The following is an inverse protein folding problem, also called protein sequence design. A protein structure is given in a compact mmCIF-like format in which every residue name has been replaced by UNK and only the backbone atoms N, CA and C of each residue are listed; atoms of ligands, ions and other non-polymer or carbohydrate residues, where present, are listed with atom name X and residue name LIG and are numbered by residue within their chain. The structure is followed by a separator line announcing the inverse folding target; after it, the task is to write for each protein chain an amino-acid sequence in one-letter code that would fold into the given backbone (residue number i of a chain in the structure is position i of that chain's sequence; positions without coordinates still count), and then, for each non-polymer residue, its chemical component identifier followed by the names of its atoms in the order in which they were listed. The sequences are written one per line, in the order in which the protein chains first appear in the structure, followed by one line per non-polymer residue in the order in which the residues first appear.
data_IF_104071906639
#
_entry.id   IF_104071906639
#
_cell.length_a   1.000
_cell.length_b   1.000
_cell.length_c   1.000
_cell.angle_alpha   90.00
_cell.angle_beta   90.00
_cell.angle_gamma   90.00
#
_symmetry.space_group_name_H-M   'P 1'
#
loop_
_entity.id
_entity.type
_entity.pdbx_description
1 polymer ?
#
# COMPACT_ATOMS: atom_id res chain seq x y z
N UNK A 1 33.08 -9.76 -6.04
CA UNK A 1 31.56 -9.87 -6.16
C UNK A 1 30.84 -10.91 -5.50
N UNK A 2 29.94 -10.55 -4.39
CA UNK A 2 29.14 -12.09 -3.55
C UNK A 2 28.16 -12.59 -4.63
N UNK A 3 28.44 -13.63 -5.16
CA UNK A 3 27.18 -14.24 -5.53
C UNK A 3 26.13 -13.93 -5.15
N UNK A 4 24.76 -13.09 -5.76
CA UNK A 4 23.76 -13.41 -5.24
C UNK A 4 22.83 -14.77 -4.80
N UNK A 5 22.90 -15.12 -3.55
CA UNK A 5 22.58 -16.21 -3.17
C UNK A 5 20.98 -16.34 -3.55
N UNK A 6 21.06 -17.04 -5.09
CA UNK A 6 19.49 -17.13 -5.37
C UNK A 6 19.69 -18.73 -6.25
N UNK A 7 18.77 -19.02 -5.59
CA UNK A 7 18.58 -20.42 -6.28
C UNK A 7 16.77 -20.05 -6.86
N UNK A 8 16.49 -20.71 -8.15
CA UNK A 8 15.02 -20.43 -8.79
C UNK A 8 15.16 -22.26 -9.24
N UNK A 9 14.00 -22.70 -8.53
CA UNK A 9 14.06 -23.51 -8.95
C UNK A 9 12.41 -23.97 -10.09
N UNK A 10 12.56 -24.11 -11.58
CA UNK A 10 11.80 -24.06 -11.98
C UNK A 10 10.93 -24.37 -12.50
N UNK A 11 10.87 -26.21 -11.77
CA UNK A 11 9.90 -27.21 -11.87
C UNK A 11 8.76 -26.93 -10.57
N UNK A 12 9.42 -26.41 -9.27
CA UNK A 12 8.55 -26.32 -8.48
C UNK A 12 8.28 -24.64 -8.46
N UNK A 13 8.42 -23.27 -9.25
CA UNK A 13 8.32 -22.26 -9.23
C UNK A 13 8.65 -21.39 -7.90
N UNK A 14 10.05 -22.13 -7.45
CA UNK A 14 10.29 -21.39 -5.75
C UNK A 14 11.58 -21.20 -6.06
N UNK A 15 11.95 -19.45 -5.34
CA UNK A 15 12.76 -18.90 -5.40
C UNK A 15 13.49 -18.63 -4.41
N UNK A 16 14.74 -19.50 -3.75
CA UNK A 16 15.16 -19.62 -2.54
C UNK A 16 16.40 -18.50 -2.91
N UNK A 17 16.75 -17.89 -1.51
CA UNK A 17 17.08 -17.00 -1.06
C UNK A 17 18.44 -16.90 0.02
N UNK A 18 19.63 -17.57 -0.29
CA UNK A 18 20.47 -18.11 1.05
C UNK A 18 21.18 -16.93 1.65
N UNK A 19 21.31 -17.15 3.04
CA UNK A 19 22.09 -16.45 3.63
C UNK A 19 22.12 -14.83 4.36
N UNK A 20 22.13 -14.29 5.61
CA UNK A 20 21.96 -12.93 6.22
C UNK A 20 21.14 -11.79 4.96
N UNK A 21 21.89 -11.80 3.80
CA UNK A 21 21.64 -10.52 2.94
C UNK A 21 20.35 -11.02 2.06
N UNK A 22 19.90 -11.96 1.89
CA UNK A 22 18.92 -12.69 1.10
C UNK A 22 17.88 -12.22 1.56
N UNK A 23 17.14 -12.00 2.60
CA UNK A 23 16.08 -11.60 2.88
C UNK A 23 15.68 -9.65 2.91
N UNK A 24 16.97 -9.11 3.36
CA UNK A 24 17.13 -7.92 2.94
C UNK A 24 16.99 -7.26 1.31
N UNK A 25 17.79 -8.11 0.69
CA UNK A 25 17.54 -7.50 -0.75
C UNK A 25 16.46 -7.86 -1.57
N UNK A 26 15.59 -9.31 -1.21
CA UNK A 26 14.28 -9.33 -1.33
C UNK A 26 12.92 -8.19 -0.73
N UNK A 27 13.38 -7.58 0.59
CA UNK A 27 12.58 -6.76 0.43
C UNK A 27 12.47 -5.32 0.06
N UNK A 28 13.79 -5.14 -0.48
CA UNK A 28 14.14 -4.42 -0.66
C UNK A 28 13.40 -4.08 -2.58
N UNK A 29 13.50 -4.88 -3.13
CA UNK A 29 12.96 -5.15 -4.78
C UNK A 29 11.30 -4.93 -4.31
N UNK A 30 10.80 -5.56 -3.02
CA UNK A 30 9.39 -5.62 -3.60
C UNK A 30 8.63 -3.73 -2.75
N UNK A 31 9.62 -3.58 -2.40
CA UNK A 31 9.21 -1.96 -1.59
C UNK A 31 9.55 -1.29 -2.95
N UNK A 32 10.40 -1.34 -3.84
CA UNK A 32 10.49 -0.68 -5.12
C UNK A 32 9.39 -0.88 -5.97
N UNK A 33 8.66 -2.40 -6.11
CA UNK A 33 7.66 -2.58 -6.81
C UNK A 33 6.45 -1.83 -6.47
N UNK A 34 6.59 -1.82 -5.08
CA UNK A 34 5.35 -1.30 -4.18
C UNK A 34 4.90 0.16 -4.75
N UNK A 35 6.02 0.53 -3.98
CA UNK A 35 6.05 2.13 -3.48
C UNK A 35 7.16 2.81 -4.83
N UNK A 36 6.92 2.25 -5.65
CA UNK A 36 8.00 2.76 -6.64
C UNK A 36 6.91 4.04 -7.59
N UNK A 37 7.57 4.41 -9.17
CA UNK A 37 6.75 5.35 -9.30
C UNK A 37 5.31 4.77 -9.61
N UNK A 38 4.40 5.47 -9.57
CA UNK A 38 2.97 5.29 -9.97
C UNK A 38 2.68 4.50 -9.02
N UNK A 39 1.77 4.45 -8.05
CA UNK A 39 1.55 3.70 -7.28
C UNK A 39 0.43 1.96 -7.79
N UNK A 40 0.90 1.25 -8.04
CA UNK A 40 0.15 0.15 -8.97
C UNK A 40 -1.18 -0.31 -8.09
N UNK A 41 -2.25 -0.47 -7.85
CA UNK A 41 -3.58 -0.83 -7.19
C UNK A 41 -3.41 -2.63 -7.07
N UNK A 42 -2.99 -3.41 -8.18
CA UNK A 42 -2.95 -4.36 -8.18
C UNK A 42 -1.59 -5.04 -6.87
N UNK A 43 -0.50 -3.94 -7.13
CA UNK A 43 0.49 -4.20 -5.97
C UNK A 43 0.00 -4.07 -4.67
N UNK A 44 -0.78 -2.65 -4.95
CA UNK A 44 -0.46 -1.76 -2.86
C UNK A 44 -1.83 -2.44 -2.64
N UNK A 45 -3.28 -2.92 -3.06
CA UNK A 45 -3.82 -3.63 -2.18
C UNK A 45 -3.54 -5.38 -2.23
N UNK A 46 -2.54 -5.62 -2.39
CA UNK A 46 -2.69 -6.87 -2.58
C UNK A 46 -1.83 -7.94 -1.00
N UNK A 47 -2.69 -8.16 -0.20
CA UNK A 47 -2.81 -8.74 1.54
C UNK A 47 -1.60 -9.79 1.53
N UNK A 48 -1.85 -10.50 0.39
CA UNK A 48 -0.24 -11.47 0.90
C UNK A 48 1.12 -10.66 0.91
N UNK A 49 1.03 -10.53 -0.23
CA UNK A 49 2.47 -9.98 -0.77
C UNK A 49 2.31 -8.57 0.67
N UNK A 50 1.73 -8.22 1.46
CA UNK A 50 2.08 -7.36 2.04
C UNK A 50 2.57 -8.22 3.32
N UNK A 51 1.91 -9.37 3.72
CA UNK A 51 2.29 -10.61 4.40
C UNK A 51 3.41 -10.84 4.31
N UNK A 52 3.95 -11.36 3.44
CA UNK A 52 5.45 -11.36 2.94
C UNK A 52 6.10 -10.66 3.38
N UNK A 53 6.00 -9.11 2.49
CA UNK A 53 6.80 -7.76 3.36
C UNK A 53 7.01 -7.81 4.46
N UNK A 54 5.60 -8.11 5.88
CA UNK A 54 5.98 -7.78 7.19
C UNK A 54 6.94 -9.11 7.24
N UNK A 55 6.93 -10.23 6.98
CA UNK A 55 7.21 -11.59 7.45
C UNK A 55 9.21 -11.27 6.70
N UNK A 56 8.99 -10.69 5.57
CA UNK A 56 10.59 -10.26 5.42
C UNK A 56 11.18 -9.51 6.13
N UNK A 57 10.51 -8.41 6.60
CA UNK A 57 10.87 -7.33 7.54
C UNK A 57 11.44 -7.61 9.01
N UNK A 58 10.11 -8.65 9.31
CA UNK A 58 10.71 -9.20 10.65
C UNK A 58 12.03 -9.98 10.63
N UNK A 59 12.51 -10.76 9.35
CA UNK A 59 13.39 -11.23 9.62
C UNK A 59 14.56 -11.04 9.04
N UNK A 60 14.81 -9.95 8.90
CA UNK A 60 15.44 -9.49 7.85
C UNK A 60 16.14 -8.22 8.66
N UNK A 61 17.40 -7.70 9.18
CA UNK A 61 18.40 -6.37 9.46
C UNK A 61 18.15 -5.28 9.00
N UNK A 62 16.83 -5.02 8.07
CA UNK A 62 16.78 -3.43 7.90
C UNK A 62 15.93 -2.99 8.65
N UNK A 63 16.42 -1.51 9.13
CA UNK A 63 15.90 -1.11 9.98
C UNK A 63 15.23 -0.03 8.65
N UNK A 64 13.71 -0.71 8.40
CA UNK A 64 12.82 0.06 7.60
C UNK A 64 12.18 0.94 9.16
N UNK A 65 12.80 2.44 8.49
CA UNK A 65 12.54 3.39 9.52
C UNK A 65 11.67 3.27 10.65
N UNK A 66 11.52 3.41 12.03
CA UNK A 66 10.65 2.98 12.46
C UNK A 66 10.08 4.41 12.61
N UNK A 67 10.14 5.46 12.51
CA UNK A 67 9.52 6.77 11.85
C UNK A 67 8.71 6.51 10.42
N UNK A 68 7.94 6.97 11.10
CA UNK A 68 6.65 7.50 9.42
C UNK A 68 7.52 7.38 8.52
N UNK A 69 6.42 6.14 7.45
CA UNK A 69 6.50 5.74 6.70
C UNK A 69 7.03 7.20 5.23
N UNK A 70 7.72 6.96 4.67
CA UNK A 70 8.18 7.65 3.85
C UNK A 70 7.26 8.30 2.59
N UNK A 71 5.92 8.56 2.84
CA UNK A 71 5.14 8.57 2.46
C UNK A 71 5.03 10.69 2.57
N UNK A 72 5.66 11.21 1.55
CA UNK A 72 5.03 12.66 1.69
C UNK A 72 3.23 13.02 1.31
N UNK A 73 2.76 13.97 1.28
CA UNK A 73 1.47 14.33 1.46
C UNK A 73 1.34 14.18 -0.03
N UNK A 74 1.71 14.16 -1.02
CA UNK A 74 1.65 14.11 -2.82
C UNK A 74 1.68 12.32 -2.26
N UNK A 75 1.84 11.67 -1.95
CA UNK A 75 1.96 10.20 -1.59
C UNK A 75 1.04 9.95 -1.04
N UNK A 76 0.25 10.34 0.34
CA UNK A 76 -0.80 10.39 0.87
C UNK A 76 -1.90 10.41 -0.11
N UNK A 77 -2.30 11.34 -0.75
CA UNK A 77 -3.23 11.55 -1.74
C UNK A 77 -3.27 10.87 -3.25
N UNK A 78 -2.43 10.37 -2.71
CA UNK A 78 -2.42 9.55 -4.29
C UNK A 78 -3.39 8.04 -3.86
N UNK A 79 -2.69 7.85 -2.30
CA UNK A 79 -2.92 6.39 -1.65
C UNK A 79 -4.82 6.35 -1.74
N UNK A 80 -5.09 8.12 -1.23
CA UNK A 80 -6.97 8.37 -0.67
C UNK A 80 -7.40 8.16 -2.26
N UNK A 81 -6.83 8.27 -3.57
CA UNK A 81 -8.00 8.38 -4.54
C UNK A 81 -8.03 6.86 -5.13
N UNK A 82 -6.50 6.48 -4.77
CA UNK A 82 -6.62 4.40 -5.16
C UNK A 82 -7.68 4.17 -4.24
N UNK A 83 -7.57 4.23 -2.79
CA UNK A 83 -8.60 3.85 -2.23
C UNK A 83 -9.84 4.35 -2.26
N UNK A 84 -10.16 5.51 -2.66
CA UNK A 84 -11.95 5.38 -3.54
C UNK A 84 -12.23 4.57 -4.55
N UNK A 85 -11.01 5.10 -5.17
CA UNK A 85 -11.35 4.36 -6.61
C UNK A 85 -11.72 2.75 -6.67
N UNK A 86 -10.55 2.13 -5.95
CA UNK A 86 -10.73 0.57 -5.58
C UNK A 86 -11.46 0.19 -5.04
N UNK A 87 -12.62 1.19 -4.14
CA UNK A 87 -13.48 0.83 -2.74
C UNK A 87 -14.15 -0.35 -2.77
N UNK A 88 -14.51 -0.92 -4.29
CA UNK A 88 -15.70 -1.68 -4.39
C UNK A 88 -14.94 -3.16 -3.99
N UNK A 89 -13.79 -3.01 -4.42
CA UNK A 89 -13.09 -4.39 -4.63
C UNK A 89 -12.10 -4.70 -3.42
N UNK A 90 -11.45 -3.46 -2.52
CA UNK A 90 -11.25 -3.30 -0.97
C UNK A 90 -12.74 -3.39 -0.09
N UNK A 91 -13.83 -3.45 -0.67
CA UNK A 91 -14.95 -3.27 0.01
C UNK A 91 -14.68 -2.12 1.55
N UNK A 92 -14.17 -1.08 1.29
CA UNK A 92 -13.77 -0.24 2.02
C UNK A 92 -14.93 0.57 2.58
N UNK A 93 -16.02 0.92 1.79
CA UNK A 93 -17.12 1.40 2.88
C UNK A 93 -18.21 0.76 3.44
N UNK A 94 -17.25 -0.48 3.61
CA UNK A 94 -17.93 -1.59 4.25
C UNK A 94 -17.26 -1.81 5.68
N UNK A 95 -15.82 -1.29 5.47
CA UNK A 95 -15.33 -1.57 6.90
C UNK A 95 -15.86 -0.52 8.19
N UNK A 96 -15.63 -0.96 9.22
CA UNK A 96 -15.85 -0.38 10.35
C UNK A 96 -14.16 0.45 10.25
N UNK A 97 -14.37 1.87 10.94
CA UNK A 97 -13.38 2.16 11.21
C UNK A 97 -11.71 1.74 11.97
N UNK A 98 -12.21 0.83 12.52
CA UNK A 98 -11.13 0.15 13.04
C UNK A 98 -10.04 -0.85 11.86
N UNK A 99 -11.13 -1.49 11.31
CA UNK A 99 -10.71 -2.21 9.84
C UNK A 99 -10.29 -1.44 9.20
N UNK A 100 -11.25 -0.01 8.87
CA UNK A 100 -10.19 0.58 7.79
C UNK A 100 -8.50 1.22 8.03
N UNK A 101 -8.46 1.23 9.67
CA UNK A 101 -6.88 1.37 10.17
C UNK A 101 -6.05 0.38 10.09
N UNK A 102 -6.83 -0.77 10.31
CA UNK A 102 -5.81 -2.26 10.18
C UNK A 102 -5.90 -2.29 8.94
N UNK A 103 -6.56 -2.26 7.65
CA UNK A 103 -6.32 -2.20 6.38
C UNK A 103 -5.12 -1.42 6.24
N UNK A 104 -5.19 -0.04 6.46
CA UNK A 104 -4.14 1.15 5.66
C UNK A 104 -2.98 0.41 6.21
N UNK A 105 -2.35 -0.26 7.38
CA UNK A 105 -1.33 -0.20 8.51
C UNK A 105 -0.75 -1.81 7.86
N UNK A 106 -1.95 -2.87 7.53
CA UNK A 106 -1.22 -4.12 7.60
C UNK A 106 -1.57 -4.62 5.60
N UNK A 107 -1.66 -3.64 5.10
CA UNK A 107 -2.56 -4.24 3.47
C UNK A 107 -1.48 -2.81 2.60
N UNK A 108 -1.93 -1.63 3.02
CA UNK A 108 -1.66 -0.38 1.94
C UNK A 108 -0.33 0.04 2.20
N UNK A 109 -0.15 0.70 3.53
CA UNK A 109 1.34 1.28 3.76
C UNK A 109 2.14 -0.40 4.19
N UNK A 110 1.81 -1.03 4.28
CA UNK A 110 2.78 -2.72 5.17
C UNK A 110 4.24 -2.61 3.98
N UNK A 111 5.25 -2.82 4.80
CA UNK A 111 5.71 -3.14 5.88
C UNK A 111 5.97 -1.88 6.45
N UNK A 112 5.26 -0.56 6.54
CA UNK A 112 5.48 0.90 6.97
C UNK A 112 4.34 1.03 7.88
N UNK A 113 4.72 1.51 8.92
CA UNK A 113 3.66 2.63 9.47
C UNK A 113 3.35 4.17 9.28
N UNK A 114 1.94 4.50 9.51
CA UNK A 114 1.43 6.18 9.12
C UNK A 114 2.29 6.43 10.73
N UNK A 115 2.02 7.74 10.96
CA UNK A 115 2.20 8.36 12.33
C UNK A 115 0.66 8.64 11.90
N UNK A 116 0.25 9.34 13.42
CA UNK A 116 -1.74 9.49 13.84
C UNK A 116 -1.87 10.88 12.57
N UNK A 117 -1.09 11.56 12.85
CA UNK A 117 -1.24 12.85 11.42
C UNK A 117 -1.13 12.62 10.16
N UNK A 118 -0.20 11.65 9.96
CA UNK A 118 0.04 11.24 8.16
C UNK A 118 -1.69 10.39 8.10
N UNK A 119 -2.44 9.30 9.21
CA UNK A 119 -3.35 8.63 9.28
C UNK A 119 -4.61 9.77 8.87
N UNK A 120 -4.09 10.70 9.66
CA UNK A 120 -5.54 11.72 9.73
C UNK A 120 -5.74 12.58 8.30
N UNK A 121 -4.54 12.57 8.07
CA UNK A 121 -4.32 13.40 6.70
C UNK A 121 -4.88 12.47 5.41
N UNK A 122 -4.90 11.32 5.71
CA UNK A 122 -5.08 10.15 4.67
C UNK A 122 -6.84 10.46 4.63
N UNK A 123 -7.17 10.05 5.90
CA UNK A 123 -8.88 9.77 5.96
C UNK A 123 -9.58 11.19 5.38
N UNK A 124 -8.79 12.87 5.77
CA UNK A 124 -9.56 13.63 5.23
C UNK A 124 -9.42 13.89 3.91
N UNK A 125 -8.58 13.12 2.96
CA UNK A 125 -8.19 13.15 1.43
C UNK A 125 -9.48 11.93 1.29
N UNK A 126 -9.75 10.98 1.53
CA UNK A 126 -10.45 10.11 1.38
C UNK A 126 -11.80 10.72 1.56
N UNK A 127 -11.99 11.30 2.49
CA UNK A 127 -13.48 12.19 2.77
C UNK A 127 -13.77 13.16 1.52
N UNK A 128 -12.83 13.97 1.49
CA UNK A 128 -12.41 15.23 0.73
C UNK A 128 -12.92 14.93 -0.99
N UNK A 129 -12.19 13.35 -1.51
CA UNK A 129 -12.44 12.90 -2.56
C UNK A 129 -13.69 12.56 -3.07
N UNK A 130 -14.31 11.87 -1.90
CA UNK A 130 -15.86 11.45 -1.89
C UNK A 130 -16.53 12.44 -1.87
N UNK A 131 -16.59 13.53 -1.36
CA UNK A 131 -17.43 14.66 -1.27
C UNK A 131 -17.21 15.18 -2.59
N UNK A 132 -16.54 15.50 -3.13
CA UNK A 132 -16.27 15.77 -4.57
C UNK A 132 -17.22 14.82 -5.59
N UNK A 133 -16.64 13.44 -5.61
CA UNK A 133 -17.37 12.44 -6.65
C UNK A 133 -18.45 13.01 -6.40
N UNK A 134 -19.83 12.35 -5.13
CA UNK A 134 -20.67 12.88 -5.32
C UNK A 134 -21.22 14.07 -5.81
N UNK A 135 -20.63 15.35 -5.46
CA UNK A 135 -20.99 16.85 -5.83
C UNK A 135 -20.87 16.59 -7.44
N UNK A 136 -19.99 15.72 -7.84
CA UNK A 136 -19.85 16.03 -9.48
C UNK A 136 -21.61 15.23 -9.77
N UNK A 137 -21.72 14.21 -9.26
CA UNK A 137 -22.83 12.88 -9.55
C UNK A 137 -24.05 13.92 -9.46
N UNK A 138 -24.32 14.84 -8.52
CA UNK A 138 -25.45 15.62 -8.35
C UNK A 138 -25.77 16.46 -9.17
N UNK A 139 -23.98 17.34 -9.18
CA UNK A 139 -24.37 17.79 -10.42
C UNK A 139 -24.53 17.88 -12.07
N UNK A 140 -24.49 16.53 -11.99
CA UNK A 140 -24.51 15.97 -14.02
C UNK A 140 -26.44 15.46 -13.39
N UNK A 141 -26.91 14.78 -12.25
CA UNK A 141 -28.28 14.65 -12.55
C UNK A 141 -29.19 15.82 -12.26
N UNK A 142 -28.48 17.07 -12.11
CA UNK A 142 -29.14 18.10 -12.39
C UNK A 142 -29.87 18.38 -13.18
N UNK A 143 -31.66 18.64 -13.62
CA UNK A 143 -32.05 19.38 -14.58
C UNK A 143 -31.25 20.05 -14.95
N UNK A 144 -31.35 19.49 -16.33
CA UNK A 144 -30.87 20.81 -17.62
C UNK A 144 -31.98 22.27 -17.26
N UNK A 145 -31.29 22.90 -16.79
CA UNK A 145 -32.66 24.04 -17.68
C UNK A 145 -32.55 24.49 -18.52
N UNK A 146 -33.34 24.39 -19.50
CA UNK A 146 -33.81 24.93 -21.00
C UNK A 146 -34.00 26.31 -21.18
#
# INVERSE_FOLDING_TARGET
MSDFPVQYDADAGIIRLHGKGGASVMLTVLLKAKFGEAFDPDVLFHPDLAAIMIALRERGIIQVSEREGPFDRAALQSMARLIVGESWRSGWWQKSRDEQVAFIENVLVAPHHLSAEQMELLFEDIESDLHWRRTIVEAADAPKVS
#
